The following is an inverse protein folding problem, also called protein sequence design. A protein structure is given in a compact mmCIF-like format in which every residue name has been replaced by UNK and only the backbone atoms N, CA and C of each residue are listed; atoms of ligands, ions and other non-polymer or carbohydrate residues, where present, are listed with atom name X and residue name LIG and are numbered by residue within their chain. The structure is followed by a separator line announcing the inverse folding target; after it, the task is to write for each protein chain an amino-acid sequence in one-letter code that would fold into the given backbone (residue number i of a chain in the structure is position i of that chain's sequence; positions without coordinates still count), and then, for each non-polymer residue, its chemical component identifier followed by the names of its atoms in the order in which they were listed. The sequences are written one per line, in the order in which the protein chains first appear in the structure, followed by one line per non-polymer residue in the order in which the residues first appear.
data_IF_844681431896
#
_entry.id   IF_844681431896
#
_cell.length_a   1.000
_cell.length_b   1.000
_cell.length_c   1.000
_cell.angle_alpha   90.00
_cell.angle_beta   90.00
_cell.angle_gamma   90.00
#
_symmetry.space_group_name_H-M   'P 1'
#
loop_
_entity.id
_entity.type
_entity.pdbx_description
1 polymer ?
#
# COMPACT_ATOMS: atom_id res chain seq x y z
N UNK A 1 -10.41 -5.29 -1.98
CA UNK A 1 -9.55 -4.73 -0.68
C UNK A 1 -8.78 -5.49 -0.46
N UNK A 2 -7.50 -4.88 0.01
CA UNK A 2 -6.38 -5.99 0.34
C UNK A 2 -5.25 -5.10 1.08
N UNK A 3 -4.82 -5.76 2.35
CA UNK A 3 -3.45 -5.33 3.23
C UNK A 3 -2.41 -5.21 2.40
N UNK A 4 -1.90 -4.28 2.31
CA UNK A 4 -0.17 -4.38 2.01
C UNK A 4 0.35 -3.29 2.83
N UNK A 5 1.51 -3.68 3.40
CA UNK A 5 2.75 -2.59 4.20
C UNK A 5 3.36 -1.41 3.48
N UNK A 6 2.90 -0.32 3.43
CA UNK A 6 3.94 0.74 2.36
C UNK A 6 5.49 0.65 2.98
N UNK A 7 5.93 0.83 1.66
CA UNK A 7 7.79 0.90 1.83
C UNK A 7 7.84 2.47 2.18
N UNK A 8 7.03 3.19 1.22
CA UNK A 8 7.57 4.28 1.41
C UNK A 8 6.14 5.45 1.44
N UNK A 9 6.80 6.77 1.62
CA UNK A 9 5.62 7.51 2.36
C UNK A 9 4.91 8.12 1.15
N UNK A 10 3.69 8.38 0.72
CA UNK A 10 2.61 8.67 0.03
C UNK A 10 1.88 9.20 0.15
N UNK A 11 1.22 9.89 -0.35
CA UNK A 11 -0.04 10.62 -0.35
C UNK A 11 -1.34 9.56 -1.42
N UNK A 12 -2.47 9.45 -0.96
CA UNK A 12 -3.27 8.67 -1.75
C UNK A 12 -5.00 9.25 -1.19
N UNK A 13 -5.72 9.05 -1.86
CA UNK A 13 -7.15 10.08 -1.92
C UNK A 13 -7.22 10.60 -0.79
N UNK A 14 -5.88 11.44 -0.38
CA UNK A 14 -6.09 12.88 0.38
C UNK A 14 -5.57 12.39 1.74
N UNK A 15 -4.88 11.11 2.19
CA UNK A 15 -4.73 10.63 2.80
C UNK A 15 -3.11 10.19 2.91
N UNK A 16 -2.45 10.66 3.77
CA UNK A 16 -0.86 10.63 4.19
C UNK A 16 -0.45 9.06 4.68
N UNK A 17 -0.29 8.21 3.69
CA UNK A 17 -0.11 6.36 4.42
C UNK A 17 1.47 6.81 4.32
N UNK A 18 1.88 6.48 5.43
CA UNK A 18 3.14 6.60 6.20
C UNK A 18 3.91 4.86 5.74
N UNK A 19 5.07 5.09 5.59
CA UNK A 19 6.45 4.20 5.40
C UNK A 19 5.79 3.22 6.46
N UNK A 20 6.20 1.56 6.32
CA UNK A 20 6.17 1.06 7.62
C UNK A 20 4.78 0.65 8.20
N UNK A 21 3.81 1.51 7.61
CA UNK A 21 2.19 1.03 8.15
C UNK A 21 1.53 0.14 6.84
N UNK A 22 0.81 -0.38 8.22
CA UNK A 22 -0.21 -1.23 6.95
C UNK A 22 -1.36 -0.94 6.57
N UNK A 23 -1.90 -0.59 5.37
CA UNK A 23 -3.09 -0.05 5.15
C UNK A 23 -4.29 -0.84 4.12
N UNK A 24 -5.39 -0.52 4.31
CA UNK A 24 -6.61 -1.15 3.12
C UNK A 24 -6.67 -0.97 1.68
N UNK A 25 -6.05 -1.02 0.82
CA UNK A 25 -6.23 -0.83 -0.79
C UNK A 25 -6.78 -1.37 -1.50
N UNK A 26 -7.66 -0.91 -2.40
CA UNK A 26 -7.99 -1.32 -3.12
C UNK A 26 -7.37 -2.75 -4.35
N UNK A 27 -7.77 -4.06 -4.68
CA UNK A 27 -6.31 -4.63 -5.35
C UNK A 27 -6.01 -4.39 -6.81
N UNK A 28 -6.82 -3.34 -7.48
CA UNK A 28 -5.80 -2.89 -8.58
C UNK A 28 -4.73 -2.40 -8.33
N UNK A 29 -5.02 -1.44 -7.13
CA UNK A 29 -3.58 -0.31 -6.70
C UNK A 29 -2.57 -1.13 -5.86
N UNK A 30 -3.20 -1.88 -5.13
CA UNK A 30 -2.12 -2.82 -4.57
C UNK A 30 -1.05 -3.47 -5.47
N UNK A 31 -1.97 -4.28 -6.35
CA UNK A 31 -1.00 -4.94 -6.86
C UNK A 31 -0.17 -3.96 -8.01
N UNK A 32 -0.27 -2.82 -8.48
CA UNK A 32 0.21 -1.74 -9.33
C UNK A 32 1.92 -1.29 -8.19
N UNK A 33 1.28 -1.43 -6.98
CA UNK A 33 2.31 -0.85 -5.98
C UNK A 33 3.11 -1.77 -5.62
N UNK A 34 2.85 -3.23 -5.70
CA UNK A 34 3.79 -4.27 -5.35
C UNK A 34 4.61 -4.94 -6.32
N UNK A 35 4.18 -4.18 -7.53
CA UNK A 35 4.83 -4.55 -8.73
C UNK A 35 5.98 -3.65 -8.91
N UNK A 36 5.39 -2.06 -8.27
CA UNK A 36 6.07 -1.27 -8.33
C UNK A 36 7.17 -0.88 -7.29
N UNK A 37 7.13 -1.87 -6.23
CA UNK A 37 8.01 -2.05 -5.09
C UNK A 37 8.19 -0.99 -3.76
N UNK A 38 6.35 -0.11 -4.07
CA UNK A 38 6.02 0.80 -2.86
C UNK A 38 5.24 0.30 -1.81
N UNK A 39 4.75 -1.05 -1.89
CA UNK A 39 4.26 -2.00 -0.78
C UNK A 39 4.68 -3.32 -1.21
N UNK A 40 4.37 -4.02 -0.22
CA UNK A 40 4.62 -5.42 0.15
C UNK A 40 3.28 -5.87 0.52
N UNK A 41 2.66 -6.93 -0.10
CA UNK A 41 1.87 -7.74 0.24
C UNK A 41 1.51 -7.75 2.12
N UNK A 42 0.46 -8.05 2.80
CA UNK A 42 0.37 -8.09 4.27
C UNK A 42 -0.80 -9.61 4.01
N UNK A 43 -0.04 -10.84 4.42
CA UNK A 43 -0.78 -11.59 4.12
C UNK A 43 -1.27 -11.93 5.70
N UNK A 44 -2.45 -12.25 5.96
CA UNK A 44 -3.46 -12.45 7.41
C UNK A 44 -2.80 -13.83 8.11
#
# INVERSE_FOLDING_TARGET
MVKVKMNVQTAYHGELLRAGKVYEIDEETAKRWIVSKLAVPVED
#
